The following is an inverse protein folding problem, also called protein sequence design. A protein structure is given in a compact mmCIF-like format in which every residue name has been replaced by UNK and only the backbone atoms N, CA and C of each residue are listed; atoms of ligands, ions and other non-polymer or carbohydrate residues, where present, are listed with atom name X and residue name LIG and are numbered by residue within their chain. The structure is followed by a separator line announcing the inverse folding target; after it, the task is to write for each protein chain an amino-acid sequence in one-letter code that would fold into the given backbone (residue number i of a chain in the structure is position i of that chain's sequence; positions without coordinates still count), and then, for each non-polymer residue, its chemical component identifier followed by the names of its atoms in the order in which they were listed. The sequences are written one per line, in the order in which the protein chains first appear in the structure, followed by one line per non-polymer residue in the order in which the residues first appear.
data_IF_661562537396
#
_entry.id   IF_661562537396
#
_cell.length_a   1.000
_cell.length_b   1.000
_cell.length_c   1.000
_cell.angle_alpha   90.00
_cell.angle_beta   90.00
_cell.angle_gamma   90.00
#
_symmetry.space_group_name_H-M   'P 1'
#
loop_
_entity.id
_entity.type
_entity.pdbx_description
1 polymer ?
#
# COMPACT_ATOMS: atom_id res chain seq x y z
N UNK A 1 -10.77 16.68 1.59
CA UNK A 1 -10.89 15.19 2.31
C UNK A 1 -10.28 14.62 3.40
N UNK A 2 -10.09 13.67 4.14
CA UNK A 2 -9.47 13.02 5.11
C UNK A 2 -9.32 11.67 5.36
N UNK A 3 -8.79 11.30 4.04
CA UNK A 3 -8.36 10.11 3.44
C UNK A 3 -7.00 9.61 3.89
N UNK A 4 -6.54 8.46 2.93
CA UNK A 4 -5.19 8.23 3.37
C UNK A 4 -4.66 7.79 2.32
N UNK A 5 -3.00 8.43 1.42
CA UNK A 5 -2.67 8.44 0.19
C UNK A 5 -1.86 7.37 0.01
N UNK A 6 -2.14 6.20 -0.70
CA UNK A 6 -1.06 5.30 -1.01
C UNK A 6 -0.66 5.33 -2.28
N UNK A 7 0.70 4.81 -2.80
CA UNK A 7 1.43 4.64 -4.05
C UNK A 7 1.14 3.15 -4.03
N UNK A 8 -0.04 3.32 -5.25
CA UNK A 8 -0.01 1.79 -5.46
C UNK A 8 0.49 1.07 -6.25
N UNK A 9 1.23 -0.19 -6.31
CA UNK A 9 2.37 -0.86 -7.28
C UNK A 9 3.34 -0.31 -6.99
N UNK A 10 4.18 0.20 -6.40
CA UNK A 10 5.52 1.23 -6.54
C UNK A 10 6.20 0.90 -7.36
N UNK A 11 6.43 -1.04 -7.41
CA UNK A 11 7.37 -1.18 -8.77
C UNK A 11 7.29 -1.16 -10.08
N UNK A 12 5.92 -0.87 -10.22
CA UNK A 12 6.31 -0.52 -12.10
C UNK A 12 5.82 0.84 -12.44
N UNK A 13 6.39 1.49 -11.06
CA UNK A 13 6.85 3.02 -11.37
C UNK A 13 7.95 3.53 -12.16
N UNK A 14 8.45 4.06 -12.88
CA UNK A 14 10.30 4.42 -13.23
C UNK A 14 10.72 5.29 -12.02
N UNK A 15 9.98 5.90 -11.47
CA UNK A 15 10.19 6.85 -10.36
C UNK A 15 10.32 6.59 -9.40
N UNK A 16 9.87 5.02 -9.11
CA UNK A 16 9.82 4.11 -7.44
C UNK A 16 11.57 3.55 -7.50
N UNK A 17 12.48 3.92 -6.44
CA UNK A 17 12.08 4.59 -5.58
C UNK A 17 12.36 6.15 -5.28
N UNK A 18 13.07 6.74 -6.47
CA UNK A 18 13.85 7.90 -6.47
C UNK A 18 12.63 9.25 -6.25
N UNK A 19 11.41 9.47 -6.11
CA UNK A 19 10.27 10.10 -5.81
C UNK A 19 9.82 9.64 -4.18
N UNK A 20 10.29 8.94 -3.81
CA UNK A 20 9.36 8.65 -2.82
C UNK A 20 9.72 9.78 -1.76
N UNK A 21 10.60 10.40 -1.17
CA UNK A 21 11.04 11.07 -0.02
C UNK A 21 10.10 12.37 -0.52
N UNK A 22 9.60 12.69 -1.92
CA UNK A 22 8.90 13.89 -1.97
C UNK A 22 7.61 13.63 -2.01
N UNK A 23 7.21 12.47 -2.20
CA UNK A 23 6.26 11.87 -1.91
C UNK A 23 5.26 12.07 -0.61
N UNK A 24 6.75 11.49 0.23
CA UNK A 24 6.19 11.35 1.82
C UNK A 24 6.56 13.23 2.10
N UNK A 25 6.98 14.06 2.16
CA UNK A 25 6.81 15.23 2.09
C UNK A 25 5.55 15.80 1.87
N UNK A 26 4.81 15.59 0.85
CA UNK A 26 3.28 15.72 0.42
C UNK A 26 2.38 14.99 0.62
N UNK A 27 2.78 14.15 2.43
CA UNK A 27 1.54 13.41 2.75
C UNK A 27 1.41 12.19 2.52
N UNK A 28 1.98 11.19 1.63
CA UNK A 28 2.37 9.74 1.47
C UNK A 28 1.87 9.29 2.98
N UNK A 29 0.97 8.50 2.72
CA UNK A 29 0.95 7.83 4.44
C UNK A 29 1.03 6.44 3.71
N UNK A 30 1.32 5.71 3.17
CA UNK A 30 1.74 3.91 2.65
C UNK A 30 1.96 3.79 1.31
N UNK A 31 2.62 2.80 1.48
CA UNK A 31 2.84 1.88 0.05
C UNK A 31 2.01 0.66 -0.02
N UNK A 32 1.43 0.13 -1.53
CA UNK A 32 1.28 -1.32 -1.58
C UNK A 32 2.19 -2.01 -1.60
N UNK A 33 1.94 -2.88 -0.69
CA UNK A 33 3.71 -3.58 -0.68
C UNK A 33 3.18 -5.28 -0.73
N UNK A 34 1.88 -5.81 -1.07
CA UNK A 34 1.11 -6.68 -1.35
C UNK A 34 0.19 -6.91 -2.85
N UNK A 35 1.07 -7.12 -3.58
CA UNK A 35 0.36 -7.03 -4.87
C UNK A 35 0.29 -8.24 -5.94
N UNK A 36 -0.31 -8.52 -6.28
CA UNK A 36 -1.02 -10.07 -6.87
C UNK A 36 0.42 -10.19 -8.34
N UNK A 37 0.91 -9.46 -8.60
CA UNK A 37 2.38 -9.95 -9.63
C UNK A 37 2.93 -9.75 -8.66
N UNK A 38 3.71 -9.42 -7.75
CA UNK A 38 4.67 -9.65 -6.56
C UNK A 38 5.14 -10.50 -5.92
N UNK A 39 6.46 -10.81 -6.04
CA UNK A 39 6.77 -12.21 -5.98
C UNK A 39 6.75 -11.82 -4.19
N UNK A 40 7.27 -13.17 -3.33
CA UNK A 40 7.34 -12.79 -1.87
C UNK A 40 8.54 -11.85 -1.31
N UNK A 41 9.67 -11.74 -2.77
CA UNK A 41 10.89 -10.96 -2.36
C UNK A 41 10.39 -9.72 -2.18
N UNK A 42 9.95 -9.24 -3.70
CA UNK A 42 9.07 -7.75 -3.55
C UNK A 42 8.29 -7.08 -2.55
N UNK A 43 7.19 -8.48 -1.72
CA UNK A 43 7.10 -7.87 -0.96
C UNK A 43 7.67 -7.75 0.14
N UNK A 44 8.59 -8.33 0.57
CA UNK A 44 9.36 -7.87 1.74
C UNK A 44 10.30 -7.27 1.45
N UNK A 45 10.66 -6.71 0.62
CA UNK A 45 11.51 -5.61 0.21
C UNK A 45 10.71 -3.68 0.56
N UNK A 46 9.41 -4.47 -0.30
CA UNK A 46 8.85 -2.86 0.28
C UNK A 46 8.38 -3.04 1.36
N UNK A 47 7.83 -3.82 2.14
CA UNK A 47 7.59 -4.15 3.12
C UNK A 47 8.48 -3.51 4.03
N UNK A 48 10.13 -3.80 3.87
CA UNK A 48 11.19 -3.00 4.50
C UNK A 48 11.24 -1.46 4.12
N UNK A 49 10.99 -1.27 3.04
CA UNK A 49 10.62 0.29 2.86
C UNK A 49 9.74 0.89 3.54
N UNK A 50 8.68 0.38 3.18
CA UNK A 50 7.26 1.15 3.89
C UNK A 50 7.74 1.46 5.28
N UNK A 51 8.01 0.05 6.33
CA UNK A 51 8.64 0.35 7.97
C UNK A 51 9.47 0.95 8.08
N UNK A 52 10.89 1.18 7.02
CA UNK A 52 12.02 2.51 6.94
C UNK A 52 11.64 3.46 7.33
N UNK A 53 10.61 3.82 6.16
CA UNK A 53 10.35 5.65 6.51
C UNK A 53 8.63 5.83 6.97
N UNK A 54 8.26 4.95 7.94
CA UNK A 54 7.45 4.86 8.80
C UNK A 54 5.62 4.97 8.01
N UNK A 55 5.80 4.65 6.97
CA UNK A 55 4.87 4.25 5.98
C UNK A 55 3.94 2.82 6.77
N UNK A 56 2.99 3.29 6.48
CA UNK A 56 1.67 2.32 6.42
C UNK A 56 1.89 1.49 5.18
N UNK A 57 1.36 0.20 5.10
CA UNK A 57 1.56 -0.93 4.34
C UNK A 57 -0.09 -0.95 3.96
N UNK A 58 -0.44 -1.52 2.54
CA UNK A 58 -1.68 -2.26 1.99
C UNK A 58 -1.47 -2.96 1.03
N UNK A 59 -2.77 -4.14 0.23
CA UNK A 59 -2.12 -5.03 -0.61
C UNK A 59 -4.07 -4.68 -1.24
N UNK A 60 -3.56 -5.33 -2.55
CA UNK A 60 -4.36 -5.85 -3.76
C UNK A 60 -4.43 -6.32 -4.88
N UNK A 61 -5.48 -7.19 -5.23
CA UNK A 61 -5.05 -8.23 -6.72
C UNK A 61 -5.01 -6.84 -7.65
N UNK A 62 -5.73 -5.65 -7.43
CA UNK A 62 -5.83 -5.04 -9.07
C UNK A 62 -6.69 -5.90 -9.73
N UNK A 63 -8.10 -6.12 -9.59
CA UNK A 63 -8.86 -7.49 -10.15
C UNK A 63 -9.44 -6.08 -11.29
N UNK A 64 -9.47 -7.11 -12.62
CA UNK A 64 -10.19 -6.56 -13.50
C UNK A 64 -11.54 -6.90 -14.34
N UNK A 65 -11.18 -8.00 -14.04
CA UNK A 65 -12.53 -9.59 -14.39
C UNK A 65 -11.51 -10.92 -14.87
N UNK A 66 -12.53 -11.93 -15.08
CA UNK A 66 -12.16 -13.05 -15.29
C UNK A 66 -11.84 -12.77 -16.72
N UNK A 67 -10.10 -13.28 -16.93
CA UNK A 67 -9.87 -13.75 -18.64
C UNK A 67 -8.46 -12.51 -19.00
N UNK A 68 -8.31 -11.32 -17.86
CA UNK A 68 -7.71 -10.40 -18.43
C UNK A 68 -5.80 -10.61 -18.27
N UNK A 69 -5.85 -11.27 -16.52
CA UNK A 69 -4.55 -11.60 -16.52
C UNK A 69 -4.35 -12.84 -15.31
N UNK A 70 -3.65 -13.73 -15.24
CA UNK A 70 -3.22 -14.66 -13.64
C UNK A 70 -2.71 -13.68 -12.85
N UNK A 71 -3.04 -13.86 -11.21
CA UNK A 71 -2.37 -13.05 -10.96
C UNK A 71 -2.89 -12.21 -10.17
N UNK A 72 -4.43 -12.02 -10.82
CA UNK A 72 -5.23 -10.94 -10.24
C UNK A 72 -6.49 -11.01 -9.62
N UNK A 73 -6.91 -12.74 -9.11
CA UNK A 73 -7.90 -12.83 -8.89
C UNK A 73 -8.24 -12.43 -7.57
N UNK A 74 -9.93 -12.07 -7.36
CA UNK A 74 -10.35 -11.37 -6.47
C UNK A 74 -10.22 -12.23 -4.89
N UNK A 75 -9.27 -11.99 -4.14
CA UNK A 75 -8.89 -12.40 -2.72
C UNK A 75 -7.37 -13.45 -3.09
N UNK A 76 -7.03 -13.17 -3.80
CA UNK A 76 -5.59 -14.00 -4.22
C UNK A 76 -4.45 -13.88 -3.69
N UNK A 77 -4.72 -12.29 -3.21
CA UNK A 77 -3.36 -11.60 -2.58
C UNK A 77 -3.97 -11.84 -0.79
N UNK A 78 -2.56 -12.68 -0.32
CA UNK A 78 -2.42 -13.12 0.70
C UNK A 78 -2.11 -11.67 1.76
N UNK A 79 -2.66 -10.75 2.67
CA UNK A 79 -2.68 -9.67 2.99
C UNK A 79 -2.74 -10.16 4.58
N UNK A 80 -1.07 -10.03 5.40
CA UNK A 80 -1.24 -10.00 6.80
C UNK A 80 -2.25 -9.36 7.71
N UNK A 81 -3.44 -9.58 8.17
CA UNK A 81 -4.24 -9.13 9.13
C UNK A 81 -3.41 -7.41 10.00
N UNK A 82 -1.88 -7.54 10.33
CA UNK A 82 -1.56 -6.78 11.04
C UNK A 82 -1.23 -5.58 10.07
N UNK A 83 -1.52 -5.46 8.51
CA UNK A 83 -1.55 -4.20 7.77
C UNK A 83 -2.73 -3.87 7.60
N UNK A 84 -4.12 -4.59 7.65
CA UNK A 84 -5.45 -4.11 7.64
C UNK A 84 -5.37 -3.31 9.09
N UNK A 85 -5.23 -4.14 10.20
CA UNK A 85 -5.04 -3.50 11.33
C UNK A 85 -4.77 -2.15 11.74
N UNK A 86 -3.72 -2.23 11.12
CA UNK A 86 -3.01 -0.74 11.08
C UNK A 86 -3.75 0.59 10.49
N UNK A 87 -3.98 0.01 8.93
CA UNK A 87 -4.88 0.78 8.21
C UNK A 87 -6.15 1.30 8.74
N UNK A 88 -6.77 0.55 9.76
CA UNK A 88 -8.31 0.83 10.55
C UNK A 88 -7.60 2.17 11.47
N UNK A 89 -6.78 1.24 11.80
CA UNK A 89 -6.10 2.49 13.32
C UNK A 89 -5.98 3.78 13.02
N UNK A 90 -5.29 4.05 11.79
CA UNK A 90 -4.69 5.19 11.30
C UNK A 90 -6.06 5.98 10.57
N UNK A 91 -6.89 5.40 10.29
CA UNK A 91 -8.20 6.11 9.67
C UNK A 91 -9.18 6.36 11.02
N UNK A 92 -8.95 5.27 12.22
CA UNK A 92 -10.05 6.03 12.99
C UNK A 92 -9.33 7.02 13.86
N UNK A 93 -7.70 7.32 14.13
CA UNK A 93 -7.24 8.33 14.53
C UNK A 93 -7.67 9.19 13.73
N UNK A 94 -7.58 9.59 12.48
CA UNK A 94 -8.03 10.59 11.52
C UNK A 94 -9.44 11.13 11.91
N UNK A 95 -9.95 10.42 11.90
CA UNK A 95 -11.27 11.11 12.34
C UNK A 95 -11.71 11.65 13.42
N UNK A 96 -10.83 11.53 14.52
CA UNK A 96 -10.95 12.06 15.72
C UNK A 96 -10.38 13.03 15.82
N UNK A 97 -9.54 13.28 14.70
CA UNK A 97 -8.85 14.62 14.66
C UNK A 97 -9.42 15.85 13.74
N UNK A 98 -10.65 15.55 12.96
CA UNK A 98 -11.44 16.34 12.34
C UNK A 98 -12.54 16.63 12.98
N UNK A 99 -12.75 16.67 14.03
CA UNK A 99 -14.16 16.72 14.95
C UNK A 99 -13.66 17.66 15.84
N UNK A 100 -13.08 18.51 15.45
CA UNK A 100 -12.47 19.09 17.30
C UNK A 100 -12.34 21.00 15.71
#
# INVERSE_FOLDING_TARGET
AGGLAFHAHPLTSPLFPGNLDDLIAAGLAGLEAYYGEYTPSQCKRLAAIGRAHGLLLSGGSDYHGEQLKHGRDLGEVDIPDRVTQALLAALAARTRHGLS
#
